data_IF_318798176985
#
_entry.id   IF_318798176985
#
_cell.length_a   1.000
_cell.length_b   1.000
_cell.length_c   1.000
_cell.angle_alpha   90.00
_cell.angle_beta   90.00
_cell.angle_gamma   90.00
#
_symmetry.space_group_name_H-M   'P 1'
#
loop_
_entity.id
_entity.type
_entity.pdbx_description
1 polymer ?
#
# COMPACT_ATOMS: atom_id res chain seq x y z
N UNK A 1 -21.04 44.06 5.05
CA UNK A 1 -21.15 44.26 6.10
C UNK A 1 -21.49 43.12 7.37
N UNK A 2 -21.52 42.95 7.96
CA UNK A 2 -21.71 41.65 9.23
C UNK A 2 -22.78 40.95 9.39
N UNK A 3 -22.78 40.23 10.44
CA UNK A 3 -21.92 39.64 11.08
C UNK A 3 -21.77 38.30 11.58
N UNK A 4 -20.34 38.04 12.21
CA UNK A 4 -19.96 37.00 13.06
C UNK A 4 -20.96 36.23 13.74
N UNK A 5 -21.73 35.04 14.43
CA UNK A 5 -22.04 34.27 15.61
C UNK A 5 -20.99 33.17 15.80
N UNK A 6 -20.36 33.19 17.09
CA UNK A 6 -20.11 32.36 18.21
C UNK A 6 -20.90 31.78 18.86
N UNK A 7 -21.15 30.36 19.09
CA UNK A 7 -21.82 29.72 20.55
C UNK A 7 -20.89 30.02 22.02
N UNK A 8 -21.57 30.90 22.75
CA UNK A 8 -20.50 30.88 24.12
C UNK A 8 -20.91 29.33 24.90
N UNK A 9 -20.17 28.44 25.09
CA UNK A 9 -20.70 26.89 26.14
C UNK A 9 -20.38 27.40 27.08
N UNK A 10 -21.28 27.61 28.54
CA UNK A 10 -21.18 27.81 29.96
C UNK A 10 -20.29 26.80 30.80
N UNK A 11 -19.74 27.33 31.84
CA UNK A 11 -18.85 25.92 32.41
C UNK A 11 -20.15 25.85 33.75
N UNK A 12 -20.40 24.44 33.62
CA UNK A 12 -21.13 24.43 35.36
C UNK A 12 -20.37 24.17 36.57
N UNK A 13 -20.01 24.75 37.77
CA UNK A 13 -19.22 24.23 38.50
C UNK A 13 -20.82 24.38 39.29
N UNK A 14 -20.25 22.74 39.84
CA UNK A 14 -20.90 22.14 41.45
C UNK A 14 -20.23 22.36 42.26
N UNK A 15 -20.22 23.63 43.57
CA UNK A 15 -19.96 23.24 44.87
C UNK A 15 -20.91 22.40 46.00
N UNK A 16 -20.34 21.83 46.75
CA UNK A 16 -20.78 21.23 47.79
C UNK A 16 -19.91 20.62 48.76
N UNK A 17 -19.62 21.44 49.66
CA UNK A 17 -20.49 21.46 51.04
C UNK A 17 -20.43 20.83 51.94
N UNK A 18 -19.50 21.41 52.68
CA UNK A 18 -19.01 21.05 54.30
C UNK A 18 -20.00 20.88 55.33
N UNK A 19 -20.29 19.70 55.94
CA UNK A 19 -20.79 20.10 57.14
C UNK A 19 -19.63 18.92 58.55
N UNK A 20 -19.58 20.30 59.32
CA UNK A 20 -19.06 19.55 60.56
C UNK A 20 -19.76 18.81 61.23
N UNK A 21 -19.58 18.22 61.96
CA UNK A 21 -20.81 17.73 63.65
C UNK A 21 -19.64 17.47 64.80
N UNK A 22 -19.59 18.31 65.67
CA UNK A 22 -18.69 17.85 66.73
C UNK A 22 -19.45 16.80 67.74
N UNK A 23 -18.12 16.42 68.85
CA UNK A 23 -17.97 15.81 70.28
C UNK A 23 -19.12 14.88 70.32
N UNK A 24 -19.04 14.03 71.07
CA UNK A 24 -19.04 13.50 72.55
C UNK A 24 -18.55 12.57 73.32
N UNK A 25 -17.29 12.79 74.30
CA UNK A 25 -16.46 12.03 74.92
C UNK A 25 -16.84 10.90 75.87
N UNK A 26 -15.96 9.67 75.89
CA UNK A 26 -16.41 8.49 76.47
C UNK A 26 -14.96 8.17 77.35
N UNK A 27 -14.81 8.21 78.10
CA UNK A 27 -13.12 7.95 79.31
C UNK A 27 -13.84 6.35 79.10
N UNK A 28 -13.16 5.49 78.96
CA UNK A 28 -12.98 4.24 79.55
C UNK A 28 -11.13 3.50 79.67
N UNK A 29 -10.75 3.05 80.43
CA UNK A 29 -9.65 2.83 80.98
C UNK A 29 -8.93 1.80 80.48
N UNK A 30 -6.95 2.14 80.07
CA UNK A 30 -6.01 1.34 79.84
C UNK A 30 -6.01 0.06 80.31
N UNK A 31 -5.89 -1.27 79.21
CA UNK A 31 -4.91 -2.45 79.60
C UNK A 31 -3.64 -2.17 78.48
N UNK A 32 -2.64 -1.65 79.33
CA UNK A 32 -1.70 -1.97 77.99
C UNK A 32 -0.57 -3.63 78.20
N UNK A 33 -1.33 -3.97 77.13
CA UNK A 33 -0.58 -5.02 76.90
C UNK A 33 0.81 -4.97 76.05
N UNK A 34 2.21 -4.82 76.13
CA UNK A 34 3.21 -4.40 75.68
C UNK A 34 3.73 -5.79 74.24
N UNK A 35 2.77 -5.73 73.78
CA UNK A 35 3.08 -6.61 72.57
C UNK A 35 4.27 -5.97 71.56
N UNK A 36 5.76 -6.83 71.93
CA UNK A 36 6.62 -6.70 71.15
C UNK A 36 6.69 -6.97 70.20
N UNK A 37 6.48 -6.40 68.76
CA UNK A 37 6.39 -6.81 66.92
C UNK A 37 7.56 -6.67 67.09
N UNK A 38 8.02 -7.83 66.69
CA UNK A 38 9.45 -8.02 65.96
C UNK A 38 9.43 -7.51 64.76
N UNK A 39 10.04 -6.06 64.41
CA UNK A 39 10.18 -5.84 63.10
C UNK A 39 10.84 -6.58 62.37
N UNK A 40 10.27 -7.94 61.41
CA UNK A 40 10.99 -8.59 60.20
C UNK A 40 11.43 -6.92 59.70
N UNK A 41 12.91 -6.58 59.44
CA UNK A 41 13.41 -6.10 58.27
C UNK A 41 12.53 -6.51 57.04
N UNK A 42 12.05 -6.07 56.19
CA UNK A 42 11.58 -6.25 55.04
C UNK A 42 12.49 -6.79 53.81
N UNK A 43 12.98 -8.12 53.49
CA UNK A 43 13.68 -8.48 52.87
C UNK A 43 13.52 -7.55 51.71
N UNK A 44 15.22 -6.88 50.88
CA UNK A 44 14.87 -6.21 49.43
C UNK A 44 14.06 -7.30 48.50
N UNK A 45 13.03 -6.71 48.26
CA UNK A 45 12.59 -7.56 46.66
C UNK A 45 14.04 -8.49 45.71
N UNK A 46 14.42 -9.54 45.36
CA UNK A 46 15.01 -9.66 44.46
C UNK A 46 15.17 -8.58 43.25
N UNK A 47 16.19 -7.92 43.15
CA UNK A 47 16.18 -6.99 42.17
C UNK A 47 16.34 -7.87 40.95
N UNK A 48 15.00 -7.51 39.81
CA UNK A 48 14.76 -7.98 38.31
C UNK A 48 15.84 -8.53 37.62
N UNK A 49 16.72 -9.83 37.41
CA UNK A 49 18.25 -9.43 37.20
C UNK A 49 17.71 -9.43 35.43
N UNK A 50 18.32 -8.60 35.12
CA UNK A 50 18.35 -8.29 33.60
C UNK A 50 19.07 -8.78 33.18
N UNK A 51 18.17 -9.61 31.91
CA UNK A 51 18.80 -10.41 30.78
C UNK A 51 19.55 -9.77 29.78
N UNK A 52 20.86 -10.33 29.16
CA UNK A 52 21.24 -9.52 28.48
C UNK A 52 20.50 -10.78 27.36
N UNK A 53 19.98 -10.13 25.62
CA UNK A 53 19.67 -11.09 24.97
C UNK A 53 20.36 -10.51 23.62
N UNK A 54 20.26 -11.53 23.07
CA UNK A 54 21.33 -11.71 21.26
C UNK A 54 20.52 -11.38 20.69
N UNK A 55 19.70 -10.26 20.09
CA UNK A 55 18.77 -10.23 19.06
C UNK A 55 19.35 -9.75 17.66
N UNK A 56 18.91 -11.03 16.93
CA UNK A 56 19.36 -11.39 15.34
C UNK A 56 18.50 -10.50 14.59
N UNK A 57 19.15 -9.57 13.32
CA UNK A 57 18.43 -9.00 12.50
C UNK A 57 19.00 -8.90 11.11
N UNK A 58 18.49 -8.35 10.45
CA UNK A 58 18.81 -8.74 8.83
C UNK A 58 18.44 -6.96 8.55
N UNK A 59 19.21 -6.70 7.36
CA UNK A 59 18.63 -5.37 6.63
C UNK A 59 17.49 -5.72 5.41
N UNK A 60 16.88 -5.01 5.91
CA UNK A 60 15.20 -5.24 5.20
C UNK A 60 14.60 -3.48 5.30
N UNK A 61 14.95 -2.53 4.44
CA UNK A 61 13.96 -1.09 4.53
C UNK A 61 12.78 -1.70 4.31
N UNK A 62 11.81 -0.92 5.18
CA UNK A 62 11.82 0.13 6.23
C UNK A 62 12.14 -0.60 7.40
N UNK A 63 12.15 -1.90 7.90
CA UNK A 63 11.86 -2.58 8.94
C UNK A 63 13.12 -2.45 9.83
N UNK A 64 14.47 -2.78 8.79
CA UNK A 64 15.70 -2.55 9.38
C UNK A 64 16.75 -2.15 8.63
N UNK A 65 17.31 -0.91 9.07
CA UNK A 65 18.71 0.20 8.85
C UNK A 65 20.02 -1.13 9.07
N UNK A 66 20.93 -1.27 8.49
CA UNK A 66 22.26 -1.62 9.49
C UNK A 66 23.41 -1.06 8.40
N UNK A 67 23.78 -0.10 9.47
CA UNK A 67 24.96 1.06 9.00
C UNK A 67 25.83 0.08 9.26
N UNK A 68 27.29 0.05 8.48
CA UNK A 68 28.27 -0.26 8.71
C UNK A 68 29.12 -0.40 10.13
N UNK A 69 28.56 0.85 10.73
CA UNK A 69 29.25 1.28 12.07
C UNK A 69 28.33 2.31 12.52
N UNK A 70 27.24 1.64 13.94
CA UNK A 70 26.46 2.05 14.99
C UNK A 70 25.05 0.59 14.94
N UNK A 71 24.15 1.54 15.69
CA UNK A 71 23.10 0.77 15.85
C UNK A 71 22.39 0.45 15.00
N UNK A 72 21.68 -0.65 14.30
CA UNK A 72 20.69 -0.51 13.51
C UNK A 72 19.22 0.27 13.82
N UNK A 73 18.72 0.61 13.20
CA UNK A 73 17.72 1.74 13.19
C UNK A 73 16.10 0.64 12.37
N UNK A 74 15.38 1.14 12.43
CA UNK A 74 13.84 0.99 11.78
C UNK A 74 12.61 0.58 12.54
N UNK A 75 11.46 0.33 11.72
CA UNK A 75 10.14 -0.17 12.16
C UNK A 75 10.34 -1.39 13.55
N UNK A 76 11.37 -2.37 12.73
CA UNK A 76 11.81 -3.85 13.95
C UNK A 76 12.66 -3.17 15.38
N UNK A 77 13.11 -2.40 14.84
CA UNK A 77 14.32 -2.11 15.68
C UNK A 77 13.73 -0.91 17.00
N UNK A 78 12.60 -0.32 16.38
CA UNK A 78 12.12 0.82 17.41
C UNK A 78 10.90 -0.24 18.41
N UNK A 79 10.26 -0.78 17.18
CA UNK A 79 9.30 -1.82 18.23
C UNK A 79 9.89 -2.98 19.24
N UNK A 80 11.32 -3.63 19.12
CA UNK A 80 11.84 -3.84 20.04
C UNK A 80 12.43 -3.47 21.25
N UNK A 81 12.87 -1.82 20.86
CA UNK A 81 13.44 -0.96 21.85
C UNK A 81 11.98 -0.55 22.95
N UNK A 82 11.17 -0.66 22.20
CA UNK A 82 9.48 -0.28 23.35
C UNK A 82 9.47 -2.18 23.88
N UNK A 83 9.91 -3.08 23.45
CA UNK A 83 9.34 -4.14 23.85
C UNK A 83 10.75 -4.92 25.37
N UNK A 84 11.81 -4.49 25.00
CA UNK A 84 12.72 -4.85 25.71
C UNK A 84 12.62 -4.40 27.04
N UNK A 85 12.45 -3.29 27.45
CA UNK A 85 12.44 -2.84 28.74
C UNK A 85 10.98 -3.74 29.72
N UNK A 86 10.03 -3.58 28.95
CA UNK A 86 9.29 -4.43 29.44
C UNK A 86 9.38 -5.91 30.18
N UNK A 87 10.15 -6.56 29.22
CA UNK A 87 10.66 -7.82 29.74
C UNK A 87 12.01 -7.94 30.69
N UNK A 88 12.51 -6.61 31.10
CA UNK A 88 13.89 -6.41 31.66
C UNK A 88 14.97 -7.04 31.15
N UNK A 89 14.93 -6.96 29.78
CA UNK A 89 16.59 -6.99 28.44
C UNK A 89 16.65 -5.90 28.32
N UNK A 90 18.64 -5.79 28.31
CA UNK A 90 19.39 -5.57 27.60
C UNK A 90 19.69 -6.32 26.10
N UNK A 91 19.44 -5.57 25.27
CA UNK A 91 20.13 -5.67 24.06
C UNK A 91 21.39 -5.72 23.19
N UNK A 92 21.88 -6.96 22.55
CA UNK A 92 22.80 -6.41 21.91
C UNK A 92 22.34 -7.55 20.36
N UNK A 93 22.66 -6.43 19.61
CA UNK A 93 21.90 -6.71 18.15
C UNK A 93 23.23 -7.48 17.16
N UNK A 94 22.96 -8.44 16.44
CA UNK A 94 23.89 -9.34 15.79
C UNK A 94 23.06 -9.21 14.29
N UNK A 95 24.04 -9.02 12.94
CA UNK A 95 23.38 -8.44 12.25
C UNK A 95 23.61 -9.70 10.77
N UNK A 96 23.06 -9.90 10.29
CA UNK A 96 22.87 -11.50 9.16
C UNK A 96 22.83 -10.87 7.79
N UNK A 97 23.21 -11.63 7.02
CA UNK A 97 22.73 -10.66 5.90
C UNK A 97 21.71 -11.35 4.71
N UNK A 98 21.34 -12.75 5.39
CA UNK A 98 20.25 -13.26 4.42
C UNK A 98 19.16 -13.98 5.67
N UNK A 99 17.93 -14.24 5.65
CA UNK A 99 16.82 -14.40 6.38
C UNK A 99 17.49 -16.02 6.59
N UNK A 100 17.58 -16.90 5.51
CA UNK A 100 18.30 -18.37 6.01
C UNK A 100 19.07 -18.07 7.19
N UNK A 101 20.15 -17.61 7.03
CA UNK A 101 21.49 -17.30 7.79
C UNK A 101 20.92 -16.80 9.82
N UNK A 102 20.21 -15.92 9.34
CA UNK A 102 19.38 -15.17 10.89
C UNK A 102 18.62 -16.61 11.26
N UNK A 103 17.92 -17.11 10.57
CA UNK A 103 17.06 -18.33 10.99
C UNK A 103 17.37 -19.32 11.66
N UNK A 104 18.97 -19.70 10.89
CA UNK A 104 19.71 -20.39 11.30
C UNK A 104 20.49 -20.43 12.98
N UNK A 105 21.27 -19.72 12.79
CA UNK A 105 21.58 -18.23 13.90
C UNK A 105 21.11 -18.66 15.32
N UNK A 106 19.23 -18.74 14.74
CA UNK A 106 18.34 -18.54 16.02
C UNK A 106 17.94 -20.27 15.97
N UNK A 107 18.42 -20.90 15.71
CA UNK A 107 18.17 -22.49 15.64
C UNK A 107 19.31 -22.99 16.48
N UNK A 108 20.66 -22.72 16.12
CA UNK A 108 21.98 -22.85 16.90
C UNK A 108 22.38 -22.43 18.24
N UNK A 109 20.88 -20.97 18.71
CA UNK A 109 20.96 -20.37 19.74
C UNK A 109 22.20 -19.34 19.91
N UNK A 110 22.76 -19.01 18.71
CA UNK A 110 23.39 -17.77 18.66
C UNK A 110 23.09 -16.36 18.80
N UNK A 111 21.65 -16.41 18.83
CA UNK A 111 21.10 -15.11 19.16
C UNK A 111 19.63 -15.97 19.54
N UNK A 112 18.85 -14.96 20.92
CA UNK A 112 17.97 -15.37 21.63
C UNK A 112 16.54 -14.90 20.95
N UNK A 113 16.76 -13.90 19.97
CA UNK A 113 15.29 -13.73 19.24
C UNK A 113 16.12 -13.12 18.12
N UNK A 114 15.24 -12.95 16.87
CA UNK A 114 15.68 -12.60 15.56
C UNK A 114 14.10 -12.11 15.23
N UNK A 115 14.31 -10.31 14.83
CA UNK A 115 13.25 -9.10 14.42
C UNK A 115 13.68 -8.64 12.94
N UNK A 116 13.12 -8.98 12.03
CA UNK A 116 13.33 -8.44 10.55
C UNK A 116 12.52 -7.92 9.84
N UNK A 117 10.85 -8.15 9.87
CA UNK A 117 10.16 -8.70 9.13
C UNK A 117 10.42 -9.90 8.71
N UNK A 118 10.35 -10.96 9.53
CA UNK A 118 10.16 -12.32 9.02
C UNK A 118 8.48 -13.04 9.03
N UNK A 119 8.20 -13.01 8.11
CA UNK A 119 7.29 -13.79 8.14
C UNK A 119 6.32 -15.14 8.74
N UNK A 120 5.52 -15.29 9.42
CA UNK A 120 5.22 -16.41 10.12
C UNK A 120 4.59 -16.85 9.38
N UNK A 121 5.31 -18.60 9.10
CA UNK A 121 4.83 -19.41 8.35
C UNK A 121 4.42 -21.13 8.86
N UNK A 122 3.85 -22.09 8.84
CA UNK A 122 3.61 -23.35 8.98
C UNK A 122 5.02 -24.07 8.75
N UNK A 123 5.79 -23.54 7.40
CA UNK A 123 6.99 -24.31 7.44
C UNK A 123 8.27 -23.65 8.25
N UNK A 124 8.37 -22.43 8.87
CA UNK A 124 9.19 -21.92 9.35
C UNK A 124 9.33 -22.38 11.34
N UNK A 125 7.62 -23.03 11.47
CA UNK A 125 7.34 -23.19 12.45
C UNK A 125 7.77 -24.43 12.63
N UNK A 126 7.20 -25.45 11.93
CA UNK A 126 7.84 -27.03 11.15
C UNK A 126 9.50 -27.29 11.65
N UNK A 127 9.69 -26.37 11.68
CA UNK A 127 11.70 -26.24 11.79
C UNK A 127 11.94 -26.21 13.02
N UNK A 128 11.02 -25.84 14.05
CA UNK A 128 11.89 -26.11 15.20
C UNK A 128 11.26 -24.18 15.86
N UNK A 129 11.01 -23.37 15.57
CA UNK A 129 10.80 -22.07 15.62
C UNK A 129 9.38 -21.55 15.78
N UNK A 130 9.40 -20.85 16.92
CA UNK A 130 8.26 -20.11 17.77
C UNK A 130 7.83 -18.94 17.31
N UNK A 131 6.92 -18.17 16.86
CA UNK A 131 6.62 -16.56 16.77
C UNK A 131 5.97 -16.00 17.55
N UNK A 132 6.06 -15.05 17.98
CA UNK A 132 5.23 -14.05 18.52
C UNK A 132 3.76 -13.59 17.76
N UNK A 133 2.60 -13.01 18.60
CA UNK A 133 1.44 -12.15 17.91
C UNK A 133 2.17 -11.26 16.64
N UNK A 134 1.32 -11.66 15.56
CA UNK A 134 1.52 -10.40 14.67
C UNK A 134 2.02 -9.03 14.89
N UNK A 135 2.86 -8.69 14.12
CA UNK A 135 3.74 -7.19 14.57
C UNK A 135 3.41 -6.42 13.29
N UNK A 136 3.28 -7.15 12.36
CA UNK A 136 2.64 -6.35 11.16
C UNK A 136 2.23 -7.10 9.84
N UNK A 137 0.92 -6.82 9.17
CA UNK A 137 0.31 -7.08 7.64
C UNK A 137 1.13 -6.90 6.91
N UNK A 138 1.67 -8.12 6.43
CA UNK A 138 2.36 -8.04 4.95
C UNK A 138 2.32 -8.86 4.27
N UNK A 139 2.67 -9.57 2.91
CA UNK A 139 2.10 -9.98 1.96
C UNK A 139 3.20 -9.80 0.72
N UNK A 140 3.01 -10.77 -0.38
CA UNK A 140 4.00 -10.51 -1.42
C UNK A 140 3.46 -9.88 -2.54
N UNK A 141 4.83 -9.20 -3.46
CA UNK A 141 3.86 -8.37 -3.98
C UNK A 141 5.07 -8.35 -5.43
N UNK A 142 4.34 -8.62 -6.67
CA UNK A 142 5.46 -8.06 -8.17
C UNK A 142 6.41 -6.59 -7.54
N UNK A 143 7.33 -6.68 -8.07
CA UNK A 143 7.71 -5.07 -8.53
C UNK A 143 8.66 -5.52 -9.62
N UNK A 144 7.97 -4.34 -10.53
CA UNK A 144 8.59 -4.49 -11.70
C UNK A 144 9.37 -2.81 -11.76
N UNK A 145 10.01 -2.77 -13.13
CA UNK A 145 10.98 -1.65 -13.58
C UNK A 145 9.40 -1.26 -14.86
N UNK A 146 9.55 0.39 -14.21
CA UNK A 146 8.91 1.53 -14.67
C UNK A 146 8.80 1.56 -16.10
N UNK A 147 8.34 1.35 -17.50
CA UNK A 147 8.72 0.81 -19.16
C UNK A 147 9.11 2.63 -19.42
N UNK A 148 9.91 2.77 -19.64
CA UNK A 148 11.11 4.04 -19.50
C UNK A 148 10.70 4.33 -21.61
N UNK A 149 9.56 4.04 -21.90
CA UNK A 149 8.98 4.29 -23.08
C UNK A 149 8.14 5.68 -22.79
N UNK A 150 8.73 7.14 -23.62
CA UNK A 150 8.36 8.15 -23.32
C UNK A 150 6.82 8.60 -23.45
N UNK A 151 5.92 9.07 -22.85
CA UNK A 151 4.38 9.39 -22.81
C UNK A 151 4.33 9.52 -24.17
N UNK A 152 4.42 10.06 -25.26
CA UNK A 152 4.29 9.93 -26.69
C UNK A 152 4.17 8.69 -27.30
N UNK A 153 6.04 8.13 -27.08
CA UNK A 153 5.55 6.63 -27.83
C UNK A 153 4.60 5.34 -27.23
N UNK A 154 4.31 5.59 -25.91
CA UNK A 154 2.78 4.98 -25.45
C UNK A 154 1.65 5.69 -25.38
N UNK A 155 1.09 6.85 -25.87
CA UNK A 155 0.32 7.11 -26.89
C UNK A 155 0.35 6.80 -28.54
N UNK A 156 1.52 6.50 -29.20
CA UNK A 156 1.30 5.79 -30.22
C UNK A 156 1.10 4.40 -29.96
N UNK A 157 1.77 3.67 -29.52
CA UNK A 157 1.66 2.46 -28.97
C UNK A 157 -0.16 2.32 -28.74
N UNK A 158 -0.84 3.15 -27.98
CA UNK A 158 -2.23 3.34 -27.57
C UNK A 158 -3.14 3.69 -29.22
N UNK A 159 -2.89 4.74 -29.79
CA UNK A 159 -3.51 5.30 -30.49
C UNK A 159 -3.15 4.11 -32.34
N UNK A 160 -2.39 2.91 -32.60
CA UNK A 160 -1.85 2.06 -33.41
C UNK A 160 -2.64 0.39 -32.63
N UNK A 161 -3.37 0.91 -31.17
CA UNK A 161 -3.91 -0.35 -30.78
C UNK A 161 -5.34 -0.86 -31.34
N UNK A 162 -5.50 -2.14 -31.78
CA UNK A 162 -6.82 -2.09 -32.25
C UNK A 162 -8.48 -1.35 -31.52
N UNK A 163 -8.23 -1.35 -30.32
CA UNK A 163 -8.99 -0.68 -29.34
C UNK A 163 -9.60 0.70 -29.80
N UNK A 164 -8.44 1.31 -29.77
CA UNK A 164 -8.50 2.97 -30.51
C UNK A 164 -8.55 3.12 -32.23
N UNK A 165 -8.13 2.14 -32.79
CA UNK A 165 -8.50 1.93 -34.22
C UNK A 165 -10.06 1.85 -34.69
N UNK A 166 -10.71 1.21 -33.35
CA UNK A 166 -12.15 0.76 -33.65
C UNK A 166 -12.73 1.86 -32.92
N UNK A 167 -12.20 2.64 -31.82
CA UNK A 167 -13.07 3.83 -31.48
C UNK A 167 -12.79 4.56 -32.33
N UNK A 168 -11.99 4.89 -32.89
CA UNK A 168 -11.75 6.21 -34.56
C UNK A 168 -13.03 5.60 -35.69
N UNK A 169 -12.90 4.37 -35.84
CA UNK A 169 -13.15 3.78 -37.23
C UNK A 169 -15.11 3.83 -36.39
N UNK A 170 -15.40 3.46 -35.08
CA UNK A 170 -16.63 4.32 -34.69
C UNK A 170 -17.33 5.87 -35.07
N UNK A 171 -16.40 6.63 -34.57
CA UNK A 171 -16.17 8.40 -34.96
C UNK A 171 -16.88 8.27 -36.47
N UNK A 172 -15.80 7.80 -37.31
CA UNK A 172 -15.65 8.50 -38.54
C UNK A 172 -17.01 7.58 -38.92
N UNK A 173 -17.33 6.06 -39.24
CA UNK A 173 -18.55 5.60 -39.70
C UNK A 173 -20.18 6.56 -38.87
N UNK A 174 -19.80 6.86 -37.86
CA UNK A 174 -21.74 7.52 -37.42
C UNK A 174 -20.78 8.95 -37.85
N UNK A 175 -20.38 9.69 -38.04
CA UNK A 175 -19.69 10.93 -38.59
C UNK A 175 -20.29 10.86 -40.36
N UNK A 176 -20.01 9.87 -40.89
CA UNK A 176 -20.56 9.65 -42.05
C UNK A 176 -21.74 9.34 -42.09
N UNK A 177 -22.88 8.74 -41.34
CA UNK A 177 -23.75 7.94 -41.73
C UNK A 177 -24.66 9.26 -41.39
N UNK A 178 -24.51 10.12 -40.02
CA UNK A 178 -24.82 11.23 -40.10
C UNK A 178 -24.96 12.51 -40.84
N UNK A 179 -23.61 12.59 -41.20
CA UNK A 179 -23.67 13.37 -42.64
C UNK A 179 -24.39 12.84 -43.77
N UNK A 180 -24.58 12.04 -44.50
CA UNK A 180 -25.26 11.41 -45.21
C UNK A 180 -26.96 11.71 -44.81
N UNK A 181 -27.59 11.23 -43.96
CA UNK A 181 -28.71 11.90 -43.55
C UNK A 181 -29.02 13.49 -43.58
N UNK A 182 -28.14 14.41 -43.00
CA UNK A 182 -28.09 15.72 -43.72
C UNK A 182 -28.45 15.70 -44.53
N UNK A 183 -27.32 15.51 -45.41
CA UNK A 183 -27.39 15.59 -47.01
C UNK A 183 -28.62 15.64 -47.13
N UNK A 184 -28.81 14.54 -47.40
CA UNK A 184 -30.36 13.54 -47.42
C UNK A 184 -31.75 14.10 -47.30
N UNK A 185 -31.65 15.13 -46.25
CA UNK A 185 -33.08 16.16 -45.80
C UNK A 185 -32.59 17.55 -46.31
N UNK A 186 -31.83 17.97 -46.46
CA UNK A 186 -30.88 19.37 -46.51
C UNK A 186 -31.06 19.97 -48.09
N UNK A 187 -30.67 18.53 -48.76
CA UNK A 187 -29.92 18.86 -49.94
C UNK A 187 -30.90 19.59 -51.36
N UNK A 188 -32.29 19.69 -50.64
CA UNK A 188 -33.33 20.53 -51.57
C UNK A 188 -33.34 22.06 -51.38
N UNK A 189 -33.02 22.68 -49.90
CA UNK A 189 -33.78 23.61 -49.68
C UNK A 189 -32.14 24.02 -49.01
N UNK A 190 -31.11 23.88 -48.62
CA UNK A 190 -30.01 24.03 -47.73
C UNK A 190 -28.98 24.97 -48.84
N UNK A 191 -28.54 25.70 -49.46
CA UNK A 191 -27.62 26.25 -50.51
C UNK A 191 -26.28 25.25 -50.32
N UNK A 192 -25.88 25.37 -49.10
CA UNK A 192 -24.09 24.78 -48.61
C UNK A 192 -24.74 22.64 -49.08
N UNK A 193 -25.80 22.49 -49.17
CA UNK A 193 -25.80 20.61 -49.33
C UNK A 193 -26.04 21.00 -50.74
N UNK A 194 -26.42 21.98 -51.88
CA UNK A 194 -26.43 21.59 -53.16
C UNK A 194 -25.78 21.63 -54.00
N UNK A 195 -23.98 21.67 -53.80
CA UNK A 195 -23.15 21.41 -54.72
C UNK A 195 -22.58 19.85 -55.00
N UNK A 196 -24.02 19.18 -55.63
CA UNK A 196 -23.72 17.94 -55.76
C UNK A 196 -23.66 16.60 -54.97
N UNK A 197 -23.85 15.53 -54.94
CA UNK A 197 -23.90 14.42 -53.64
C UNK A 197 -22.26 14.16 -52.74
N UNK A 198 -21.29 14.45 -53.75
CA UNK A 198 -20.05 13.88 -52.76
C UNK A 198 -19.86 15.48 -52.00
N UNK A 199 -20.29 16.58 -52.29
CA UNK A 199 -20.17 17.58 -52.29
C UNK A 199 -20.75 18.08 -51.09
N UNK A 200 -21.98 17.84 -51.15
CA UNK A 200 -23.11 17.92 -50.14
C UNK A 200 -22.66 16.56 -48.63
N UNK A 201 -22.31 15.65 -48.89
CA UNK A 201 -22.11 14.96 -47.92
C UNK A 201 -20.76 15.20 -47.27
N UNK A 202 -19.76 15.30 -47.91
CA UNK A 202 -18.45 16.06 -47.26
C UNK A 202 -19.24 17.27 -46.55
N UNK A 203 -19.91 18.22 -46.91
CA UNK A 203 -20.52 19.43 -45.59
C UNK A 203 -21.16 18.72 -44.34
N UNK A 204 -21.70 17.81 -44.83
CA UNK A 204 -22.20 16.89 -44.00
C UNK A 204 -21.77 16.34 -42.84
N UNK A 205 -20.73 15.44 -43.57
CA UNK A 205 -19.52 14.92 -42.72
C UNK A 205 -18.96 15.90 -41.66
N UNK A 206 -18.65 17.58 -42.55
CA UNK A 206 -17.91 18.51 -41.44
C UNK A 206 -18.59 18.54 -40.70
N UNK A 207 -20.05 19.16 -40.77
CA UNK A 207 -21.03 19.31 -39.61
C UNK A 207 -20.72 18.05 -38.21
N UNK A 208 -20.59 17.17 -38.82
CA UNK A 208 -20.96 16.16 -37.86
C UNK A 208 -19.68 16.36 -36.98
N UNK A 209 -18.49 16.13 -37.60
CA UNK A 209 -17.12 16.10 -36.89
C UNK A 209 -16.95 17.06 -36.06
N UNK A 210 -17.72 18.31 -36.75
CA UNK A 210 -17.55 19.71 -35.97
C UNK A 210 -18.38 19.67 -34.71
N UNK A 211 -19.00 19.08 -34.80
CA UNK A 211 -20.24 19.38 -33.56
C UNK A 211 -19.91 17.95 -32.76
N UNK A 212 -19.26 16.78 -32.78
CA UNK A 212 -18.52 16.09 -32.26
C UNK A 212 -17.43 16.56 -31.28
N UNK A 213 -16.73 17.36 -31.81
CA UNK A 213 -15.55 17.81 -31.71
C UNK A 213 -15.97 19.14 -30.35
N UNK A 214 -16.83 19.30 -30.63
CA UNK A 214 -17.66 20.96 -29.94
C UNK A 214 -17.18 22.02 -30.04
N UNK A 215 -16.61 22.40 -31.55
CA UNK A 215 -16.00 23.80 -31.64
C UNK A 215 -17.20 24.48 -32.40
N UNK A 216 -18.43 23.64 -32.79
CA UNK A 216 -19.28 24.94 -33.20
C UNK A 216 -18.93 25.95 -34.20
N UNK A 217 -18.19 25.97 -35.01
CA UNK A 217 -18.04 27.23 -36.40
C UNK A 217 -19.09 27.71 -36.78
N UNK A 218 -20.85 26.89 -36.95
CA UNK A 218 -21.59 27.55 -37.43
C UNK A 218 -21.31 27.81 -38.91
N UNK A 219 -20.60 27.21 -39.54
CA UNK A 219 -20.30 27.64 -41.05
C UNK A 219 -20.93 26.99 -41.81
N UNK A 220 -21.62 25.80 -41.40
CA UNK A 220 -22.66 24.38 -41.83
C UNK A 220 -23.70 24.21 -41.31
N UNK A 221 -24.95 24.68 -41.40
CA UNK A 221 -26.13 24.46 -40.29
C UNK A 221 -27.17 23.82 -41.06
N UNK A 222 -28.50 22.77 -40.51
CA UNK A 222 -29.39 22.31 -40.84
C UNK A 222 -30.11 23.72 -40.93
N UNK A 223 -31.33 24.14 -41.77
CA UNK A 223 -32.23 24.74 -41.40
C UNK A 223 -33.66 24.23 -42.24
N UNK A 224 -33.94 23.15 -42.22
CA UNK A 224 -34.90 22.27 -42.04
C UNK A 224 -34.97 21.90 -40.97
N UNK A 225 -36.59 21.67 -40.52
CA UNK A 225 -36.96 20.92 -38.87
C UNK A 225 -36.30 19.06 -38.85
N UNK A 226 -36.43 18.74 -40.57
CA UNK A 226 -35.82 17.24 -40.18
C UNK A 226 -34.19 16.89 -39.66
N UNK A 227 -33.77 18.04 -40.52
CA UNK A 227 -32.60 18.34 -40.57
C UNK A 227 -31.79 18.74 -39.11
N UNK A 228 -32.48 19.42 -38.09
CA UNK A 228 -32.45 19.90 -37.02
C UNK A 228 -32.57 19.05 -36.04
N UNK A 229 -33.13 18.32 -36.49
CA UNK A 229 -33.91 16.56 -35.55
C UNK A 229 -32.89 15.49 -35.45
N UNK A 230 -32.14 15.97 -36.80
CA UNK A 230 -30.67 14.74 -36.88
C UNK A 230 -29.89 15.31 -35.89
N UNK A 231 -29.67 16.45 -36.51
CA UNK A 231 -28.42 17.32 -35.61
C UNK A 231 -28.47 17.60 -34.05
N UNK A 232 -30.01 17.67 -33.93
CA UNK A 232 -30.08 17.53 -31.90
C UNK A 232 -29.69 16.22 -31.46
N UNK A 233 -30.19 15.09 -32.09
CA UNK A 233 -30.04 13.82 -31.92
C UNK A 233 -28.50 13.43 -31.54
N UNK A 234 -27.85 13.98 -32.84
CA UNK A 234 -26.32 13.73 -32.71
C UNK A 234 -25.41 14.51 -32.04
N UNK A 235 -26.19 15.92 -31.37
CA UNK A 235 -25.18 16.50 -30.40
C UNK A 235 -25.55 15.44 -29.01
N UNK A 236 -26.81 15.00 -28.70
CA UNK A 236 -26.72 13.87 -27.75
C UNK A 236 -25.95 13.08 -27.79
N UNK A 237 -25.60 12.48 -28.92
CA UNK A 237 -24.87 11.35 -29.25
C UNK A 237 -23.14 11.49 -29.24
N UNK A 238 -23.42 12.73 -29.75
CA UNK A 238 -21.32 13.05 -29.76
C UNK A 238 -21.62 12.83 -28.12
N UNK A 239 -22.33 13.78 -27.43
CA UNK A 239 -21.23 13.70 -26.29
C UNK A 239 -20.87 12.50 -25.42
N UNK A 240 -21.98 11.38 -25.68
CA UNK A 240 -21.39 9.96 -25.08
C UNK A 240 -20.40 9.30 -25.39
N UNK A 241 -20.86 10.09 -27.21
CA UNK A 241 -18.63 9.07 -27.94
C UNK A 241 -17.84 9.96 -27.14
N UNK A 242 -17.50 11.19 -27.33
CA UNK A 242 -16.74 12.29 -26.42
C UNK A 242 -16.54 11.56 -24.69
N UNK A 243 -17.50 11.44 -24.16
CA UNK A 243 -17.23 10.67 -23.28
C UNK A 243 -16.56 9.43 -22.70
N UNK A 244 -16.75 8.56 -23.70
CA UNK A 244 -16.18 7.18 -23.66
C UNK A 244 -15.28 7.49 -24.45
N UNK A 245 -14.58 8.11 -25.41
CA UNK A 245 -13.31 8.35 -25.82
C UNK A 245 -12.16 8.83 -24.53
N UNK A 246 -12.71 9.79 -23.72
CA UNK A 246 -12.13 10.40 -22.81
C UNK A 246 -12.18 9.25 -21.63
N UNK A 247 -12.73 8.50 -21.13
CA UNK A 247 -13.11 7.26 -20.85
C UNK A 247 -12.02 6.32 -20.48
N UNK A 248 -12.04 6.07 -22.25
CA UNK A 248 -10.48 5.60 -22.55
C UNK A 248 -9.76 5.95 -22.77
N UNK A 249 -9.55 7.00 -22.91
CA UNK A 249 -7.90 7.47 -22.66
C UNK A 249 -7.42 7.44 -20.87
N UNK A 250 -8.16 8.10 -19.96
CA UNK A 250 -7.85 8.02 -19.01
C UNK A 250 -7.92 6.35 -18.50
N UNK A 251 -8.37 5.34 -19.07
CA UNK A 251 -7.83 3.79 -18.85
C UNK A 251 -6.57 4.07 -19.24
N UNK A 252 -6.34 4.08 -20.70
CA UNK A 252 -5.17 3.61 -21.13
C UNK A 252 -3.65 4.53 -20.42
N UNK A 253 -4.03 5.36 -20.02
CA UNK A 253 -2.61 6.21 -18.45
C UNK A 253 -2.90 5.38 -17.65
N UNK A 254 -3.98 4.90 -16.31
CA UNK A 254 -3.99 3.99 -15.88
C UNK A 254 -3.20 2.84 -15.70
N UNK A 255 -3.52 1.95 -17.22
CA UNK A 255 -2.77 1.06 -17.52
C UNK A 255 -0.97 0.80 -18.02
N UNK A 256 -0.46 1.71 -17.13
CA UNK A 256 0.47 1.75 -17.10
C UNK A 256 1.92 1.18 -17.20
N UNK A 257 0.74 0.19 -16.40
CA UNK A 257 1.91 -1.02 -15.52
C UNK A 257 1.45 -2.17 -16.66
N UNK A 258 2.74 -2.61 -17.52
CA UNK A 258 2.03 -3.57 -18.58
C UNK A 258 2.19 -4.98 -18.42
N UNK A 259 2.12 -5.29 -16.58
CA UNK A 259 2.55 -6.39 -16.15
C UNK A 259 1.08 -6.13 -14.78
N UNK A 260 -0.16 -6.89 -14.55
CA UNK A 260 -1.27 -6.91 -13.96
C UNK A 260 -1.17 -7.98 -12.96
N UNK A 261 -0.13 -9.47 -13.11
CA UNK A 261 -0.71 -10.84 -12.67
C UNK A 261 0.51 -11.58 -13.48
N UNK A 262 1.01 -12.93 -12.49
CA UNK A 262 2.01 -13.27 -12.54
C UNK A 262 1.49 -14.09 -13.93
N UNK A 263 0.48 -14.62 -14.73
CA UNK A 263 0.40 -14.75 -16.05
C UNK A 263 0.90 -13.95 -17.10
N UNK A 264 0.53 -12.57 -16.67
CA UNK A 264 1.28 -11.75 -17.79
C UNK A 264 2.72 -11.54 -18.41
N UNK A 265 3.38 -12.37 -17.05
CA UNK A 265 4.86 -13.15 -17.06
C UNK A 265 5.32 -13.85 -17.68
N UNK A 266 4.46 -15.25 -18.42
CA UNK A 266 4.37 -16.38 -18.68
C UNK A 266 5.44 -16.65 -19.81
N UNK A 267 6.31 -17.85 -18.98
CA UNK A 267 8.05 -17.73 -19.64
C UNK A 267 8.64 -16.94 -19.73
N UNK A 268 8.58 -15.74 -18.52
CA UNK A 268 9.67 -14.63 -18.25
C UNK A 268 10.51 -14.91 -17.05
N UNK A 269 11.56 -14.86 -16.75
CA UNK A 269 12.08 -15.12 -15.40
C UNK A 269 11.42 -14.39 -14.64
N UNK A 270 11.41 -14.78 -13.55
CA UNK A 270 11.12 -13.83 -12.19
C UNK A 270 11.84 -14.06 -11.07
N UNK A 271 12.64 -13.10 -10.76
CA UNK A 271 13.50 -13.39 -9.24
C UNK A 271 12.39 -13.12 -8.27
N UNK A 272 13.52 -13.82 -7.27
CA UNK A 272 13.24 -13.56 -5.52
C UNK A 272 14.32 -14.10 -4.81
N UNK A 273 15.01 -13.45 -3.50
CA UNK A 273 16.01 -13.87 -2.65
C UNK A 273 15.57 -15.23 -2.21
N UNK A 274 16.96 -15.96 -1.99
CA UNK A 274 16.66 -17.59 -2.34
C UNK A 274 16.29 -17.77 -0.71
N UNK A 275 15.52 -18.73 -0.14
CA UNK A 275 14.98 -19.06 1.56
C UNK A 275 14.09 -18.05 1.60
N UNK A 276 13.87 -16.76 0.75
CA UNK A 276 12.56 -16.04 1.33
C UNK A 276 11.25 -16.62 1.02
N UNK A 277 10.10 -16.50 1.91
CA UNK A 277 8.63 -16.62 1.80
C UNK A 277 8.09 -16.21 -0.13
N UNK A 278 8.74 -15.47 -0.70
CA UNK A 278 8.85 -15.12 -2.09
C UNK A 278 9.45 -16.23 -3.16
N UNK A 279 10.86 -17.12 -2.46
CA UNK A 279 11.12 -17.86 -3.27
C UNK A 279 10.65 -19.19 -3.56
N UNK A 280 9.97 -19.39 -1.93
CA UNK A 280 8.90 -21.07 -1.79
C UNK A 280 7.75 -20.46 -2.25
N UNK A 281 7.00 -19.21 -2.69
CA UNK A 281 5.76 -18.65 -3.36
C UNK A 281 5.97 -19.18 -4.46
N UNK A 282 7.30 -18.68 -5.72
CA UNK A 282 7.31 -18.66 -7.02
C UNK A 282 7.82 -20.43 -6.89
N UNK A 283 8.39 -21.27 -6.06
CA UNK A 283 8.27 -22.72 -6.75
C UNK A 283 6.94 -23.13 -6.76
N UNK A 284 6.10 -22.76 -6.17
CA UNK A 284 4.66 -23.37 -6.58
C UNK A 284 3.83 -23.10 -7.29
N UNK A 285 4.95 -22.16 -8.32
CA UNK A 285 3.73 -20.87 -9.78
C UNK A 285 4.69 -21.64 -10.87
N UNK A 286 3.66 -22.33 -11.73
CA UNK A 286 4.29 -22.76 -13.31
C UNK A 286 4.73 -20.99 -13.78
N UNK A 287 5.94 -20.67 -13.24
CA UNK A 287 6.79 -19.53 -14.15
C UNK A 287 8.29 -19.98 -13.95
N UNK A 288 9.26 -19.52 -14.36
CA UNK A 288 10.48 -19.32 -14.88
C UNK A 288 11.31 -18.54 -13.62
N UNK A 289 11.17 -19.50 -12.60
CA UNK A 289 11.93 -18.97 -11.17
C UNK A 289 13.36 -18.71 -11.33
N UNK A 290 13.77 -17.72 -11.15
CA UNK A 290 15.65 -16.98 -10.85
C UNK A 290 15.89 -17.06 -9.42
N UNK A 291 16.59 -17.90 -8.43
CA UNK A 291 16.47 -17.66 -7.13
C UNK A 291 17.97 -16.50 -7.00
N UNK A 292 17.95 -16.11 -6.24
CA UNK A 292 19.01 -14.73 -6.22
C UNK A 292 19.74 -14.54 -4.47
N UNK A 293 20.72 -13.95 -4.66
CA UNK A 293 21.38 -14.07 -3.45
C UNK A 293 20.50 -13.65 -1.68
N UNK A 294 20.51 -12.00 -2.43
CA UNK A 294 19.52 -11.24 -1.71
C UNK A 294 18.47 -9.76 -2.59
N UNK A 295 18.21 -9.49 -1.80
CA UNK A 295 17.36 -7.81 -2.46
C UNK A 295 18.39 -7.32 -3.31
N UNK A 296 19.65 -7.05 -2.91
CA UNK A 296 20.51 -6.02 -3.70
C UNK A 296 20.34 -6.97 -5.19
N UNK A 297 21.10 -7.94 -4.93
CA UNK A 297 20.95 -8.97 -6.20
C UNK A 297 19.67 -8.97 -7.23
N UNK A 298 18.23 -8.91 -6.28
CA UNK A 298 17.37 -9.04 -7.11
C UNK A 298 16.79 -7.97 -8.14
N UNK A 299 17.29 -6.49 -7.29
CA UNK A 299 17.12 -5.17 -7.33
C UNK A 299 17.89 -4.64 -9.16
N UNK A 300 19.22 -5.65 -9.20
CA UNK A 300 20.43 -5.63 -9.83
C UNK A 300 20.38 -6.40 -10.98
N UNK A 301 19.36 -7.66 -10.65
CA UNK A 301 19.03 -8.55 -11.67
C UNK A 301 17.67 -7.96 -12.67
N UNK A 302 16.98 -7.12 -12.15
CA UNK A 302 15.80 -6.20 -12.46
C UNK A 302 16.08 -5.52 -13.54
N UNK A 303 16.72 -4.77 -12.88
CA UNK A 303 17.57 -3.43 -13.91
C UNK A 303 18.54 -3.76 -14.98
N UNK A 304 19.13 -4.95 -15.10
CA UNK A 304 20.10 -5.47 -15.92
C UNK A 304 18.84 -6.22 -16.79
N UNK A 305 17.45 -6.46 -16.85
CA UNK A 305 17.15 -7.41 -17.22
C UNK A 305 16.94 -8.30 -17.30
N UNK A 306 17.71 -8.94 -16.64
CA UNK A 306 18.20 -10.90 -16.77
C UNK A 306 16.88 -11.26 -15.87
N UNK A 307 15.70 -10.80 -15.23
CA UNK A 307 14.27 -11.21 -14.61
C UNK A 307 13.53 -9.78 -14.97
N UNK A 308 11.96 -10.31 -15.40
CA UNK A 308 11.14 -9.63 -15.65
C UNK A 308 10.28 -8.78 -14.98
N UNK A 309 10.58 -9.16 -13.82
CA UNK A 309 9.74 -8.97 -12.33
C UNK A 309 10.44 -9.49 -10.98
N UNK A 310 10.53 -9.03 -9.68
CA UNK A 310 10.54 -9.76 -8.98
C UNK A 310 9.49 -10.03 -8.05
N UNK A 311 9.59 -10.64 -7.14
CA UNK A 311 8.59 -10.89 -6.12
C UNK A 311 9.19 -10.67 -4.63
N UNK A 312 8.66 -9.81 -4.01
CA UNK A 312 9.25 -9.60 -2.56
C UNK A 312 8.10 -9.11 -1.59
N UNK A 313 8.36 -8.65 -0.43
CA UNK A 313 7.49 -8.44 0.93
C UNK A 313 6.85 -7.37 0.48
N UNK A 314 5.70 -6.98 0.04
CA UNK A 314 4.65 -5.77 -0.09
C UNK A 314 4.83 -4.72 0.76
N UNK A 315 5.76 -4.19 1.54
CA UNK A 315 5.86 -3.18 2.58
C UNK A 315 7.44 -2.89 2.52
N UNK A 316 8.02 -3.81 1.91
CA UNK A 316 9.84 -3.67 1.23
C UNK A 316 9.16 -3.04 -0.38
N UNK A 317 8.35 -3.19 -1.10
CA UNK A 317 7.87 -2.96 -1.95
C UNK A 317 7.61 -1.32 -2.03
N UNK A 318 6.52 -1.31 -1.24
CA UNK A 318 5.95 -0.15 -1.46
C UNK A 318 6.76 1.11 -0.76
N UNK A 319 7.86 0.61 0.09
CA UNK A 319 9.05 1.61 0.38
C UNK A 319 10.03 1.91 -0.98
N UNK A 320 10.72 1.10 -1.36
CA UNK A 320 11.37 1.29 -2.41
C UNK A 320 10.72 1.80 -3.75
N UNK A 321 9.10 1.67 -3.97
CA UNK A 321 8.65 2.10 -5.08
C UNK A 321 8.61 4.01 -4.74
N UNK A 322 8.57 4.25 -3.10
CA UNK A 322 8.30 5.44 -3.35
C UNK A 322 9.52 6.07 -3.11
N UNK A 323 10.87 5.65 -2.97
CA UNK A 323 12.22 5.85 -2.59
C UNK A 323 12.92 6.21 -4.38
N UNK A 324 11.93 5.07 -5.01
CA UNK A 324 12.55 4.87 -6.41
C UNK A 324 11.70 5.25 -7.62
N UNK A 325 11.85 6.22 -8.54
CA UNK A 325 10.58 6.39 -9.58
C UNK A 325 10.82 5.28 -10.68
N UNK A 326 11.82 4.48 -10.83
CA UNK A 326 11.87 3.81 -11.70
C UNK A 326 11.16 2.34 -11.41
N UNK A 327 10.86 1.92 -10.10
CA UNK A 327 10.06 0.98 -9.48
C UNK A 327 9.11 0.76 -9.33
N UNK A 328 8.31 0.45 -9.82
CA UNK A 328 7.12 0.16 -9.56
C UNK A 328 6.09 -1.26 -9.61
N UNK A 329 5.58 -1.21 -8.68
CA UNK A 329 4.39 -2.49 -7.83
C UNK A 329 3.56 -3.04 -8.85
N UNK A 330 3.18 -4.02 -9.11
CA UNK A 330 2.73 -4.66 -10.27
C UNK A 330 1.26 -5.52 -9.99
N UNK A 331 0.26 -5.18 -10.06
CA UNK A 331 -0.67 -6.49 -10.10
C UNK A 331 -1.36 -6.03 -8.08
N UNK A 332 -2.21 -7.31 -8.31
CA UNK A 332 -2.38 -7.31 -6.89
C UNK A 332 -2.18 -8.10 -6.31
N UNK A 333 -2.15 -8.12 -4.88
CA UNK A 333 -1.21 -8.97 -3.25
C UNK A 333 -1.34 -9.99 -4.34
N UNK A 334 -0.45 -10.71 -3.93
CA UNK A 334 0.14 -12.08 -4.31
C UNK A 334 0.01 -13.26 -3.36
N UNK A 335 0.11 -12.81 -1.76
CA UNK A 335 -0.37 -13.82 -0.69
C UNK A 335 -0.64 -12.57 0.20
N UNK A 336 -1.24 -13.48 1.99
CA UNK A 336 -1.19 -12.63 2.74
C UNK A 336 -0.74 -13.25 3.64
N UNK A 337 0.50 -12.24 4.06
CA UNK A 337 1.31 -13.05 5.07
C UNK A 337 1.58 -11.98 6.15
N UNK A 338 1.92 -12.38 7.67
CA UNK A 338 1.99 -11.52 8.89
C UNK A 338 3.66 -11.27 9.19
N UNK A 339 4.32 -10.67 9.93
CA UNK A 339 5.61 -10.51 10.26
C UNK A 339 5.37 -10.71 11.63
N UNK A 340 6.28 -11.43 12.08
CA UNK A 340 6.23 -11.73 13.87
C UNK A 340 8.10 -11.62 14.25
N UNK A 341 7.75 -11.72 15.35
CA UNK A 341 9.18 -12.06 16.10
C UNK A 341 9.44 -13.90 16.11
N UNK A 342 10.61 -14.17 15.97
CA UNK A 342 10.90 -15.50 15.79
C UNK A 342 11.73 -15.77 16.83
N UNK A 343 11.63 -17.07 17.19
CA UNK A 343 12.25 -17.36 18.67
C UNK A 343 12.68 -18.93 18.72
N UNK A 344 12.83 -19.94 19.45
CA UNK A 344 13.38 -21.00 18.98
C UNK A 344 11.95 -21.67 19.76
N UNK A 345 11.67 -22.83 19.41
CA UNK A 345 10.50 -23.19 19.62
C UNK A 345 10.58 -23.71 21.39
N UNK A 346 9.53 -23.35 22.17
CA UNK A 346 9.34 -23.44 23.56
C UNK A 346 9.77 -22.50 24.61
N UNK A 347 10.25 -21.77 23.65
CA UNK A 347 10.81 -20.48 24.78
C UNK A 347 10.41 -19.51 25.15
N UNK A 348 10.69 -19.15 26.64
CA UNK A 348 9.09 -18.82 27.65
C UNK A 348 9.48 -17.33 27.56
N UNK A 349 10.35 -16.61 26.37
CA UNK A 349 10.11 -15.12 26.23
C UNK A 349 9.12 -15.07 25.57
N UNK A 350 8.77 -16.10 24.40
CA UNK A 350 7.15 -16.06 24.14
C UNK A 350 6.42 -14.98 24.10
N UNK A 351 6.23 -15.64 25.84
CA UNK A 351 4.71 -15.09 26.26
C UNK A 351 4.82 -13.50 26.95
N UNK A 352 6.31 -13.29 27.26
CA UNK A 352 6.27 -12.05 27.35
C UNK A 352 6.72 -10.95 26.70
N UNK A 353 7.32 -11.27 25.32
CA UNK A 353 7.20 -10.61 24.51
C UNK A 353 5.65 -10.70 23.85
N UNK A 354 4.75 -11.18 23.53
CA UNK A 354 3.51 -11.50 23.37
C UNK A 354 2.38 -10.27 24.38
N UNK A 355 2.58 -10.54 25.62
CA UNK A 355 2.21 -9.47 26.63
C UNK A 355 2.39 -8.10 26.56
N UNK A 356 3.92 -8.10 26.28
CA UNK A 356 4.71 -6.58 26.05
C UNK A 356 3.88 -6.01 24.94
N UNK A 357 3.91 -6.85 23.41
CA UNK A 357 2.71 -6.54 22.38
C UNK A 357 1.12 -6.44 22.39
N UNK A 358 0.88 -6.58 22.92
CA UNK A 358 -0.72 -6.12 23.49
C UNK A 358 -0.20 -5.16 24.43
N UNK A 359 0.04 -4.79 24.94
CA UNK A 359 -0.14 -3.76 25.89
C UNK A 359 0.86 -2.42 25.08
N UNK A 360 1.58 -2.53 24.11
CA UNK A 360 1.85 -1.68 22.99
C UNK A 360 0.72 -1.46 21.92
N UNK A 361 -0.24 -2.24 21.41
CA UNK A 361 -1.21 -1.95 20.84
C UNK A 361 -2.30 -1.87 21.43
N UNK A 362 -2.07 -1.98 23.04
CA UNK A 362 -3.38 -1.44 23.59
C UNK A 362 -3.02 0.53 23.50
N UNK A 363 -1.63 0.99 23.32
CA UNK A 363 -1.26 2.18 23.45
C UNK A 363 -1.17 2.50 22.21
N UNK A 364 -1.87 2.26 20.96
CA UNK A 364 -1.90 2.66 19.59
C UNK A 364 -0.60 3.31 19.28
N UNK A 365 0.79 2.01 19.84
CA UNK A 365 2.31 2.76 19.49
C UNK A 365 2.42 1.83 17.96
N UNK A 366 1.60 1.03 17.57
CA UNK A 366 2.05 0.28 15.88
C UNK A 366 1.60 1.50 15.30
N UNK A 367 0.12 1.78 15.31
CA UNK A 367 0.00 3.11 14.69
C UNK A 367 1.19 4.40 14.27
N UNK A 368 1.54 5.01 16.03
CA UNK A 368 2.83 5.70 16.07
C UNK A 368 4.12 5.17 14.99
N UNK A 369 5.18 3.94 15.05
CA UNK A 369 5.28 3.24 14.14
C UNK A 369 4.93 2.90 12.40
N UNK A 370 3.80 2.66 12.64
CA UNK A 370 3.51 3.29 10.98
C UNK A 370 3.78 4.56 10.18
N UNK A 371 3.33 5.33 11.33
CA UNK A 371 3.43 6.50 10.60
C UNK A 371 4.55 7.06 10.67
N UNK A 372 5.38 7.18 11.78
CA UNK A 372 7.09 7.12 11.65
C UNK A 372 7.98 6.47 10.43
N UNK A 373 7.27 5.37 10.01
CA UNK A 373 8.42 4.60 8.74
C UNK A 373 7.89 4.61 7.66
N UNK A 374 6.76 4.39 7.29
CA UNK A 374 5.39 4.38 5.97
C UNK A 374 5.13 5.49 6.03
N UNK A 375 4.85 6.53 6.30
CA UNK A 375 3.86 7.80 6.44
C UNK A 375 2.47 7.58 7.42
N UNK A 376 1.49 8.79 6.32
CA UNK A 376 0.04 8.11 6.41
C UNK A 376 -0.29 7.75 5.71
N UNK A 377 -1.30 6.45 5.98
CA UNK A 377 -1.78 5.84 5.24
C UNK A 377 -2.57 6.42 3.89
N UNK A 378 -2.17 6.57 2.51
CA UNK A 378 -3.13 7.19 1.89
C UNK A 378 -4.51 5.98 1.71
N UNK A 379 -5.12 7.33 1.98
CA UNK A 379 -6.69 7.12 2.15
C UNK A 379 -7.21 6.94 0.84
N UNK A 380 -7.42 5.46 0.38
CA UNK A 380 -7.77 5.01 -1.21
C UNK A 380 -9.19 4.67 -1.04
#
# INVERSE_FOLDING_TARGET
MKPSVKPRWKVIVFAVGCVLAADLGGTAASWAQTTQTTQSTPTPAPTPVERSLRVGVKPIEPFVFAPEQGNPTGYSIDLWTAIAPQINAQTQYVVYDTTPELLDALRQGEVDVAIAGISITARREATGLDFSHPTYEAGLQLLVLQSQKSQFFRLLDYLGGARALQAVGRVLLSSIVVGFLIWLFERRHNPHFQHGPLAGIGQGIWFAVVTLGTFGYGDVTPVGLPGRIVAGLWMGVSFFILADFISAMTTARQQAVPVQSLSDLAGQPIGASQGTTADYFLQTKPVKRVPLADLEASLEALRSGDVAAIVIDRPVAEYLAAQEPDLIMAGDRLSREQYGIALREGDDLREAINRALLTLQEKEYFEFLCRKWFGEPQRR
#
